data_IF_396269066040
#
_entry.id   IF_396269066040
#
_cell.length_a   1.000
_cell.length_b   1.000
_cell.length_c   1.000
_cell.angle_alpha   90.00
_cell.angle_beta   90.00
_cell.angle_gamma   90.00
#
_symmetry.space_group_name_H-M   'P 1'
#
loop_
_entity.id
_entity.type
_entity.pdbx_description
1 polymer ?
#
# COMPACT_ATOMS: atom_id res chain seq x y z
N UNK A 1 4.48 29.98 20.86
CA UNK A 1 4.35 31.30 19.90
C UNK A 1 4.22 31.97 21.34
N UNK A 2 3.34 32.47 22.45
CA UNK A 2 3.16 33.17 23.61
C UNK A 2 4.77 33.44 24.10
N UNK A 3 5.49 32.69 24.67
CA UNK A 3 6.84 32.89 24.92
C UNK A 3 7.56 34.44 23.60
N UNK A 4 7.58 34.24 22.60
CA UNK A 4 8.34 35.03 21.93
C UNK A 4 7.05 36.18 21.60
N UNK A 5 5.66 36.04 21.55
CA UNK A 5 4.80 37.63 22.26
C UNK A 5 5.11 38.37 23.28
N UNK A 6 5.40 37.23 24.64
CA UNK A 6 5.84 38.04 25.73
C UNK A 6 7.00 38.68 25.50
N UNK A 7 8.11 38.32 24.95
CA UNK A 7 9.54 38.60 25.07
C UNK A 7 9.29 40.00 24.02
N UNK A 8 8.92 40.04 22.71
CA UNK A 8 8.27 40.82 22.08
C UNK A 8 8.35 42.46 22.17
N UNK A 9 6.66 42.19 23.42
CA UNK A 9 5.72 43.03 23.91
C UNK A 9 6.56 43.70 25.64
N UNK A 10 8.01 43.00 25.81
CA UNK A 10 8.34 43.39 26.84
C UNK A 10 9.56 44.62 26.47
N UNK A 11 9.64 45.59 27.34
CA UNK A 11 9.96 46.85 27.17
C UNK A 11 10.79 47.56 28.26
N UNK A 12 10.05 47.75 29.43
CA UNK A 12 10.63 48.31 30.64
C UNK A 12 10.33 47.94 32.24
N UNK A 13 11.34 47.54 33.03
CA UNK A 13 11.15 47.00 33.95
C UNK A 13 9.91 47.90 35.02
N UNK A 14 8.61 47.29 35.32
CA UNK A 14 7.51 47.92 36.22
C UNK A 14 6.62 48.54 35.34
N UNK A 15 6.56 48.24 33.81
CA UNK A 15 5.11 48.92 32.81
C UNK A 15 4.80 47.69 32.44
N UNK A 16 3.31 47.46 32.32
CA UNK A 16 2.80 46.49 31.35
C UNK A 16 2.92 46.56 30.01
N UNK A 17 3.39 45.19 29.69
CA UNK A 17 3.74 44.93 28.18
C UNK A 17 2.83 45.49 26.85
N UNK A 18 3.31 46.48 26.18
CA UNK A 18 3.37 47.07 24.79
C UNK A 18 3.62 46.08 23.85
N UNK A 19 2.08 45.97 22.69
CA UNK A 19 2.32 45.58 21.69
C UNK A 19 3.30 45.76 20.77
N UNK A 20 4.08 44.99 20.12
CA UNK A 20 5.34 45.38 19.67
C UNK A 20 6.02 46.29 19.87
N UNK A 21 6.66 46.22 21.25
CA UNK A 21 7.38 47.42 21.69
C UNK A 21 9.27 46.88 20.96
N UNK A 22 9.33 45.69 21.04
CA UNK A 22 10.84 45.46 20.44
C UNK A 22 10.83 44.48 19.52
N UNK A 23 10.37 44.70 18.31
CA UNK A 23 10.53 43.21 17.20
C UNK A 23 11.27 43.01 17.32
N UNK A 24 12.42 43.38 17.33
CA UNK A 24 13.92 42.56 16.97
C UNK A 24 14.18 41.42 17.94
N UNK A 25 13.53 41.27 19.05
CA UNK A 25 13.61 39.86 20.25
C UNK A 25 13.35 39.16 19.36
N UNK A 26 12.13 38.57 18.43
CA UNK A 26 11.43 37.80 17.85
C UNK A 26 12.88 37.02 16.71
N UNK A 27 14.11 37.93 16.50
CA UNK A 27 14.48 37.31 15.78
C UNK A 27 15.69 36.36 16.61
N UNK A 28 16.25 36.40 18.00
CA UNK A 28 16.73 36.13 18.75
C UNK A 28 15.89 34.83 19.22
N UNK A 29 14.38 34.78 19.39
CA UNK A 29 13.92 33.82 19.49
C UNK A 29 13.90 32.79 18.17
N UNK A 30 13.81 33.33 17.10
CA UNK A 30 13.92 32.58 15.56
C UNK A 30 14.82 31.81 15.88
N UNK A 31 16.21 32.09 15.61
CA UNK A 31 17.48 31.64 15.98
C UNK A 31 17.88 30.79 17.16
N UNK A 32 17.30 30.66 18.06
CA UNK A 32 17.52 29.99 18.85
C UNK A 32 16.48 28.70 19.08
N UNK A 33 15.44 28.79 18.22
CA UNK A 33 14.96 27.70 18.11
C UNK A 33 15.33 26.96 16.59
N UNK A 34 15.79 27.56 15.71
CA UNK A 34 16.94 27.05 14.69
C UNK A 34 17.92 26.48 15.12
N UNK A 35 19.00 27.21 15.89
CA UNK A 35 20.16 27.04 16.22
C UNK A 35 20.36 25.77 17.26
N UNK A 36 19.37 26.14 18.63
CA UNK A 36 19.14 24.98 19.42
C UNK A 36 18.41 23.87 19.37
N UNK A 37 17.46 24.40 18.16
CA UNK A 37 16.58 22.82 18.20
C UNK A 37 16.71 21.94 16.94
N UNK A 38 17.58 22.51 15.89
CA UNK A 38 18.17 21.79 15.09
C UNK A 38 19.27 20.98 15.32
N UNK A 39 20.12 21.79 16.29
CA UNK A 39 21.72 21.26 16.91
C UNK A 39 21.07 20.18 17.69
N UNK A 40 20.04 20.23 18.95
CA UNK A 40 19.69 19.03 19.77
C UNK A 40 19.04 18.21 19.14
N UNK A 41 18.45 18.21 17.97
CA UNK A 41 17.38 17.09 17.56
C UNK A 41 19.02 15.92 16.74
N UNK A 42 19.57 16.65 16.01
CA UNK A 42 20.61 16.28 15.35
C UNK A 42 21.48 15.04 16.06
N UNK A 43 22.18 15.77 17.22
CA UNK A 43 23.22 15.47 18.27
C UNK A 43 21.78 14.50 19.28
N UNK A 44 20.41 14.06 19.75
CA UNK A 44 20.22 13.51 20.27
C UNK A 44 19.68 12.21 19.30
N UNK A 45 19.18 12.35 18.15
CA UNK A 45 19.41 10.94 16.47
C UNK A 45 20.65 10.95 16.81
N UNK A 46 21.31 11.16 16.26
CA UNK A 46 22.88 10.72 16.38
C UNK A 46 23.37 9.72 17.40
N UNK A 47 23.35 10.14 18.73
CA UNK A 47 23.22 9.35 19.70
C UNK A 47 22.35 7.93 19.42
N UNK A 48 20.90 8.03 19.46
CA UNK A 48 19.94 6.96 18.94
C UNK A 48 20.49 5.79 18.10
N UNK A 49 20.58 6.79 17.49
CA UNK A 49 21.03 6.24 15.78
C UNK A 49 22.48 5.00 16.32
N UNK A 50 23.06 5.83 16.82
CA UNK A 50 24.41 4.92 17.32
C UNK A 50 24.01 3.79 18.09
N UNK A 51 23.17 3.77 18.95
CA UNK A 51 22.91 3.20 20.10
C UNK A 51 22.14 1.58 19.41
N UNK A 52 21.22 2.12 18.44
CA UNK A 52 20.57 1.28 17.46
C UNK A 52 21.25 0.67 16.84
N UNK A 53 22.56 0.76 15.95
CA UNK A 53 23.42 0.21 14.97
C UNK A 53 24.58 -0.44 15.81
N UNK A 54 24.59 -0.17 17.21
CA UNK A 54 25.50 -0.82 18.08
C UNK A 54 25.16 -2.34 18.18
N UNK A 55 23.49 -1.69 18.96
CA UNK A 55 22.79 -3.20 19.36
C UNK A 55 22.52 -4.28 18.02
N UNK A 56 22.07 -3.55 16.49
CA UNK A 56 22.15 -4.24 15.69
C UNK A 56 23.36 -4.89 15.35
N UNK A 57 24.62 -4.67 15.23
CA UNK A 57 25.65 -5.36 14.82
C UNK A 57 26.15 -6.11 15.87
N UNK A 58 25.72 -5.93 16.94
CA UNK A 58 26.22 -7.15 18.43
C UNK A 58 25.27 -8.18 17.84
N UNK A 59 24.02 -8.11 17.80
CA UNK A 59 23.10 -9.17 18.02
C UNK A 59 22.08 -9.03 16.94
N UNK A 60 22.22 -8.53 15.53
CA UNK A 60 21.61 -8.79 14.19
C UNK A 60 19.81 -8.51 14.41
N UNK A 61 19.88 -7.51 15.55
CA UNK A 61 18.19 -6.94 15.92
C UNK A 61 17.61 -8.27 16.74
N UNK A 62 17.72 -9.53 16.71
CA UNK A 62 17.66 -10.38 17.62
C UNK A 62 18.19 -10.36 19.25
N UNK A 63 18.71 -9.29 19.65
CA UNK A 63 18.77 -9.01 20.79
C UNK A 63 17.43 -8.74 22.08
N UNK A 64 16.32 -8.97 21.68
CA UNK A 64 14.98 -8.98 21.99
C UNK A 64 14.32 -9.80 22.27
N UNK A 65 14.74 -11.00 21.72
CA UNK A 65 13.89 -11.94 21.17
C UNK A 65 14.58 -13.36 21.91
N UNK A 66 13.55 -14.12 22.35
CA UNK A 66 13.42 -15.60 22.84
C UNK A 66 14.27 -16.83 21.78
N UNK A 67 14.94 -17.33 22.80
CA UNK A 67 15.53 -18.32 22.16
C UNK A 67 14.60 -18.97 20.99
N UNK A 68 13.49 -19.68 21.44
CA UNK A 68 12.72 -20.21 20.48
C UNK A 68 12.21 -19.27 19.17
N UNK A 69 12.11 -17.96 19.36
CA UNK A 69 11.88 -16.87 18.39
C UNK A 69 13.21 -16.57 17.62
N UNK A 70 14.03 -16.84 18.15
CA UNK A 70 15.73 -16.26 16.99
C UNK A 70 15.75 -17.73 16.12
N UNK A 71 15.02 -18.48 16.53
CA UNK A 71 15.26 -20.07 15.61
C UNK A 71 13.60 -19.73 14.58
N UNK A 72 12.66 -19.65 14.84
CA UNK A 72 11.84 -19.19 13.90
C UNK A 72 12.04 -18.77 12.66
N UNK A 73 12.15 -17.15 12.97
CA UNK A 73 12.98 -16.13 12.64
C UNK A 73 14.21 -16.30 11.30
N UNK A 74 15.07 -17.71 11.80
CA UNK A 74 16.13 -17.79 11.31
C UNK A 74 15.80 -18.65 10.09
N UNK A 75 14.70 -19.90 10.77
CA UNK A 75 14.34 -20.47 9.53
C UNK A 75 13.10 -20.36 8.49
N UNK A 76 12.94 -18.70 8.71
CA UNK A 76 11.83 -18.05 8.17
C UNK A 76 12.69 -17.30 7.33
N UNK A 77 13.81 -16.56 7.38
CA UNK A 77 14.68 -15.83 6.70
C UNK A 77 15.43 -16.65 6.13
N UNK A 78 15.44 -18.24 6.35
CA UNK A 78 16.24 -19.21 5.34
C UNK A 78 15.27 -19.53 4.05
N UNK A 79 13.79 -20.05 4.50
CA UNK A 79 12.71 -20.26 3.65
C UNK A 79 12.73 -19.00 2.26
N UNK A 80 12.41 -17.45 3.08
CA UNK A 80 12.49 -16.37 2.21
C UNK A 80 13.92 -16.40 1.01
N UNK A 81 14.98 -17.27 1.77
CA UNK A 81 15.62 -16.71 0.83
C UNK A 81 16.13 -17.75 -0.71
N UNK A 82 14.46 -19.08 -0.49
CA UNK A 82 14.31 -19.87 -0.97
C UNK A 82 13.42 -19.16 -2.16
N UNK A 83 12.44 -18.41 -1.76
CA UNK A 83 11.60 -18.03 -2.44
C UNK A 83 11.06 -18.97 -3.66
N UNK A 84 10.73 -20.28 -2.81
CA UNK A 84 9.96 -21.49 -3.62
C UNK A 84 8.26 -21.08 -4.34
N UNK A 85 8.51 -20.67 -5.65
CA UNK A 85 7.13 -20.40 -6.74
C UNK A 85 6.94 -21.93 -6.67
N UNK A 86 5.74 -21.96 -6.08
CA UNK A 86 4.71 -23.05 -6.58
C UNK A 86 4.02 -22.80 -7.83
N UNK A 87 4.45 -23.26 -8.54
CA UNK A 87 3.58 -24.09 -10.17
C UNK A 87 2.48 -25.49 -10.20
N UNK A 88 1.18 -24.59 -9.92
CA UNK A 88 0.06 -26.19 -10.30
C UNK A 88 0.55 -27.13 -11.21
N UNK A 89 0.20 -28.46 -10.88
CA UNK A 89 0.67 -29.71 -11.71
C UNK A 89 -0.03 -29.62 -12.90
N UNK A 90 0.23 -30.13 -14.13
CA UNK A 90 -0.54 -29.99 -15.84
C UNK A 90 -1.53 -30.87 -15.40
N UNK A 91 -2.45 -30.68 -15.58
CA UNK A 91 -3.28 -31.42 -15.55
C UNK A 91 -3.35 -32.69 -16.97
N UNK A 92 -3.12 -33.74 -16.74
CA UNK A 92 -2.66 -35.10 -17.88
C UNK A 92 -3.86 -35.28 -18.39
N UNK A 93 -5.13 -36.10 -18.14
CA UNK A 93 -5.88 -36.55 -18.62
C UNK A 93 -7.12 -35.83 -19.60
N UNK A 94 -7.27 -34.58 -19.28
CA UNK A 94 -8.12 -34.11 -19.98
C UNK A 94 -7.56 -32.41 -21.09
N UNK A 95 -7.63 -33.04 -22.32
CA UNK A 95 -7.39 -32.33 -23.80
C UNK A 95 -7.53 -30.77 -23.69
N UNK A 96 -8.97 -30.67 -23.42
CA UNK A 96 -9.54 -29.57 -23.08
C UNK A 96 -9.19 -28.07 -21.80
N UNK A 97 -9.05 -29.29 -20.89
CA UNK A 97 -8.37 -28.49 -19.33
C UNK A 97 -7.28 -28.57 -19.54
N UNK A 98 -6.20 -29.09 -20.60
CA UNK A 98 -4.62 -28.67 -20.86
C UNK A 98 -4.50 -27.62 -21.33
N UNK A 99 -5.78 -27.39 -22.48
CA UNK A 99 -4.95 -26.24 -23.71
C UNK A 99 -5.66 -24.74 -23.08
N UNK A 100 -6.67 -25.20 -21.82
CA UNK A 100 -6.90 -23.96 -21.00
C UNK A 100 -6.28 -23.24 -20.00
N UNK A 101 -5.25 -24.39 -19.34
CA UNK A 101 -4.33 -24.58 -18.49
C UNK A 101 -3.00 -23.56 -18.71
N UNK A 102 -2.69 -24.17 -20.14
CA UNK A 102 -1.73 -23.47 -21.19
C UNK A 102 -1.65 -22.20 -21.49
N UNK A 103 -3.25 -21.70 -21.58
CA UNK A 103 -3.71 -20.29 -21.94
C UNK A 103 -3.21 -19.00 -20.69
N UNK A 104 -3.57 -19.60 -19.38
CA UNK A 104 -3.96 -19.37 -18.22
C UNK A 104 -2.13 -19.37 -17.62
N UNK A 105 -1.70 -20.24 -18.00
CA UNK A 105 0.03 -20.10 -17.38
C UNK A 105 0.79 -19.56 -18.61
N UNK A 106 0.63 -18.81 -19.37
CA UNK A 106 0.62 -17.88 -20.36
C UNK A 106 1.72 -16.50 -20.22
N UNK A 107 2.54 -16.42 -20.08
CA UNK A 107 3.44 -15.21 -19.34
C UNK A 107 2.73 -14.02 -19.89
N UNK A 108 1.61 -13.68 -20.56
CA UNK A 108 0.77 -12.71 -21.41
C UNK A 108 -0.15 -12.53 -20.29
N UNK A 109 -1.00 -13.71 -20.08
CA UNK A 109 -2.31 -13.55 -19.49
C UNK A 109 -2.87 -12.68 -18.51
N UNK A 110 -1.43 -12.98 -17.44
CA UNK A 110 -1.91 -12.04 -15.99
C UNK A 110 -1.48 -10.50 -16.40
N UNK A 111 -0.79 -9.71 -17.09
CA UNK A 111 -0.53 -8.68 -17.22
C UNK A 111 -1.73 -7.99 -18.38
N UNK A 112 -2.14 -9.12 -19.03
CA UNK A 112 -2.97 -8.48 -19.91
C UNK A 112 -4.55 -7.89 -19.16
N UNK A 113 -4.52 -9.17 -17.92
CA UNK A 113 -6.34 -8.95 -16.82
C UNK A 113 -5.62 -8.05 -16.37
N UNK A 114 -4.57 -7.51 -15.60
CA UNK A 114 -4.26 -6.35 -15.19
C UNK A 114 -4.09 -5.25 -15.99
N UNK A 115 -4.30 -5.24 -17.30
CA UNK A 115 -4.34 -4.30 -18.03
C UNK A 115 -5.70 -3.35 -18.34
N UNK A 116 -6.86 -4.66 -18.01
CA UNK A 116 -8.11 -4.50 -17.90
C UNK A 116 -8.52 -3.62 -16.57
N UNK A 117 -8.05 -4.15 -15.66
CA UNK A 117 -7.82 -3.52 -14.00
C UNK A 117 -8.15 -2.47 -14.31
N UNK A 118 -6.87 -1.94 -14.51
CA UNK A 118 -6.35 -0.33 -14.81
C UNK A 118 -7.43 0.27 -16.11
N UNK A 119 -7.66 -0.23 -16.75
CA UNK A 119 -8.42 0.77 -17.50
C UNK A 119 -10.14 0.38 -16.83
N UNK A 120 -10.42 -0.92 -16.42
CA UNK A 120 -12.03 -0.29 -15.70
C UNK A 120 -11.55 0.85 -14.69
N UNK A 121 -10.30 1.39 -13.74
CA UNK A 121 -10.10 1.83 -13.07
C UNK A 121 -10.58 3.17 -13.41
N UNK A 122 -9.63 3.50 -14.92
CA UNK A 122 -9.53 4.40 -15.73
C UNK A 122 -11.06 4.91 -16.03
N UNK A 123 -12.17 3.99 -16.28
CA UNK A 123 -13.64 3.94 -16.43
C UNK A 123 -14.04 5.02 -15.29
N UNK A 124 -14.14 4.12 -13.98
CA UNK A 124 -14.40 4.84 -12.76
C UNK A 124 -14.02 5.77 -12.25
N UNK A 125 -12.95 6.47 -12.68
CA UNK A 125 -12.03 7.94 -12.65
C UNK A 125 -12.69 8.80 -13.37
N UNK A 126 -13.13 8.33 -14.51
CA UNK A 126 -13.65 9.26 -15.73
C UNK A 126 -15.28 9.62 -15.15
N UNK A 127 -15.57 8.72 -13.99
CA UNK A 127 -16.97 9.18 -13.58
C UNK A 127 -16.86 10.48 -12.44
N UNK A 128 -17.75 10.98 -12.59
CA UNK A 128 -17.76 12.49 -12.02
C UNK A 128 -18.92 12.80 -11.77
N UNK A 129 -19.23 14.17 -11.08
CA UNK A 129 -20.60 14.95 -10.71
C UNK A 129 -20.89 15.93 -12.19
N UNK A 130 -22.14 14.96 -12.54
CA UNK A 130 -22.56 16.47 -13.32
C UNK A 130 -21.75 16.14 -14.73
N UNK A 131 -22.05 14.54 -15.36
CA UNK A 131 -21.78 13.70 -16.53
C UNK A 131 -22.67 14.01 -17.64
N UNK A 132 -22.32 13.79 -19.30
CA UNK A 132 -23.87 14.02 -20.21
C UNK A 132 -24.38 12.19 -20.07
N UNK A 133 -25.22 12.11 -20.01
CA UNK A 133 -26.13 10.85 -20.24
C UNK A 133 -25.39 10.42 -21.12
N UNK A 134 -25.04 10.53 -21.90
CA UNK A 134 -24.13 9.64 -23.56
C UNK A 134 -22.41 9.45 -23.42
N UNK A 135 -22.13 9.99 -22.05
CA UNK A 135 -20.95 9.43 -21.58
C UNK A 135 -21.43 8.49 -20.15
N UNK A 136 -22.08 9.18 -19.81
CA UNK A 136 -22.67 8.08 -18.70
C UNK A 136 -22.78 6.71 -19.38
N UNK A 137 -23.68 6.16 -19.97
CA UNK A 137 -23.96 5.24 -20.49
C UNK A 137 -22.51 4.45 -21.31
N UNK A 138 -21.91 5.22 -21.80
CA UNK A 138 -20.18 4.78 -22.63
C UNK A 138 -19.27 4.15 -21.10
N UNK A 139 -19.18 4.61 -20.23
CA UNK A 139 -18.77 3.93 -18.90
C UNK A 139 -18.97 3.25 -18.31
N UNK A 140 -20.48 3.09 -18.32
CA UNK A 140 -21.49 2.37 -17.99
C UNK A 140 -21.37 1.07 -18.61
N UNK A 141 -21.42 1.12 -20.06
CA UNK A 141 -21.17 -0.25 -20.53
C UNK A 141 -19.62 -1.06 -21.00
N UNK A 142 -19.08 0.18 -20.72
CA UNK A 142 -17.55 0.02 -20.31
C UNK A 142 -16.83 -0.55 -19.06
N UNK A 143 -17.57 -0.51 -18.24
CA UNK A 143 -17.36 -1.18 -17.08
C UNK A 143 -18.14 -2.53 -16.93
N UNK A 144 -19.09 -2.36 -17.61
CA UNK A 144 -20.12 -4.18 -17.71
C UNK A 144 -19.19 -4.98 -18.29
N UNK A 145 -18.72 -4.24 -19.83
CA UNK A 145 -17.93 -5.35 -20.30
C UNK A 145 -16.36 -5.72 -19.62
N UNK A 146 -15.84 -4.98 -18.97
CA UNK A 146 -15.00 -5.18 -18.17
C UNK A 146 -14.85 -6.51 -17.10
N UNK A 147 -16.79 -6.27 -16.49
CA UNK A 147 -17.08 -7.35 -15.46
C UNK A 147 -16.79 -8.18 -15.73
N UNK A 148 -17.91 -8.42 -17.52
CA UNK A 148 -17.79 -9.72 -18.12
C UNK A 148 -16.10 -10.50 -18.14
N UNK A 149 -15.31 -9.81 -18.54
CA UNK A 149 -13.65 -10.53 -18.53
C UNK A 149 -13.39 -10.85 -17.86
N UNK A 150 -13.30 -10.27 -16.32
CA UNK A 150 -13.27 -10.85 -15.19
C UNK A 150 -13.68 -12.18 -14.71
N UNK A 151 -15.01 -12.02 -14.86
CA UNK A 151 -16.21 -12.87 -14.90
C UNK A 151 -15.72 -14.73 -15.41
N UNK A 152 -15.13 -14.12 -16.79
CA UNK A 152 -14.53 -15.14 -18.07
C UNK A 152 -13.26 -16.31 -17.28
N UNK A 153 -12.58 -14.75 -17.14
CA UNK A 153 -11.53 -15.29 -16.68
C UNK A 153 -10.94 -16.05 -15.43
N UNK A 154 -11.98 -15.75 -14.40
CA UNK A 154 -11.95 -16.54 -12.89
C UNK A 154 -13.10 -17.78 -13.39
N UNK A 155 -13.68 -18.23 -14.52
CA UNK A 155 -14.14 -19.23 -14.71
C UNK A 155 -12.94 -19.83 -14.91
N UNK A 156 -12.36 -19.64 -16.11
CA UNK A 156 -11.25 -20.45 -16.98
C UNK A 156 -10.46 -20.61 -15.71
N UNK A 157 -10.01 -20.18 -14.80
CA UNK A 157 -9.55 -20.11 -14.27
C UNK A 157 -9.79 -21.42 -13.34
N UNK A 158 -10.99 -21.11 -12.49
CA UNK A 158 -11.63 -22.62 -11.66
C UNK A 158 -11.59 -23.72 -12.60
N UNK A 159 -11.80 -23.64 -14.06
CA UNK A 159 -11.94 -24.66 -14.81
C UNK A 159 -10.37 -25.43 -14.86
N UNK A 160 -9.53 -24.90 -15.44
CA UNK A 160 -8.24 -25.54 -15.51
C UNK A 160 -7.62 -26.04 -14.33
N UNK A 161 -7.75 -25.32 -13.17
CA UNK A 161 -7.34 -25.17 -11.53
C UNK A 161 -7.85 -26.28 -10.86
N UNK A 162 -7.70 -27.57 -10.27
CA UNK A 162 -8.55 -27.83 -9.57
C UNK A 162 -9.14 -26.97 -8.26
N UNK A 163 -10.08 -27.47 -8.12
CA UNK A 163 -10.65 -26.12 -6.67
C UNK A 163 -9.62 -26.22 -5.61
N UNK A 164 -9.38 -27.14 -5.35
CA UNK A 164 -8.06 -27.38 -4.30
C UNK A 164 -6.84 -26.10 -4.20
N UNK A 165 -6.75 -25.86 -5.93
CA UNK A 165 -5.37 -25.41 -5.68
C UNK A 165 -5.97 -23.77 -6.55
N UNK A 166 -6.70 -23.51 -6.40
CA UNK A 166 -7.58 -22.24 -6.55
C UNK A 166 -7.63 -21.44 -5.61
N UNK A 167 -8.26 -22.33 -4.65
CA UNK A 167 -8.70 -21.67 -3.03
C UNK A 167 -7.07 -20.95 -2.55
N UNK A 168 -5.90 -21.89 -3.08
CA UNK A 168 -4.64 -22.23 -2.12
C UNK A 168 -3.95 -20.77 -2.43
N UNK A 169 -4.55 -19.87 -3.60
CA UNK A 169 -3.52 -18.79 -4.06
C UNK A 169 -4.74 -17.64 -3.28
N UNK A 170 -4.40 -16.74 -2.63
CA UNK A 170 -4.76 -15.83 -1.77
C UNK A 170 -5.49 -14.24 -3.25
N UNK A 171 -4.48 -14.30 -4.07
CA UNK A 171 -4.95 -13.69 -5.68
C UNK A 171 -6.33 -14.56 -6.22
N UNK A 172 -6.45 -15.60 -6.32
CA UNK A 172 -7.28 -15.97 -6.62
C UNK A 172 -8.31 -16.04 -6.21
N UNK A 173 -8.83 -16.25 -4.40
CA UNK A 173 -9.93 -15.55 -3.53
C UNK A 173 -10.50 -14.16 -4.11
N UNK A 174 -9.40 -13.25 -4.00
CA UNK A 174 -9.93 -11.61 -4.33
C UNK A 174 -10.01 -11.66 -5.04
N UNK A 175 -9.40 -12.00 -6.51
CA UNK A 175 -10.70 -12.13 -7.77
C UNK A 175 -12.37 -12.25 -7.73
N UNK A 176 -12.33 -13.70 -7.24
CA UNK A 176 -13.57 -13.53 -6.84
C UNK A 176 -14.00 -13.36 -6.47
N UNK A 177 -13.91 -12.63 -5.35
CA UNK A 177 -14.35 -11.35 -4.64
C UNK A 177 -14.50 -10.17 -5.18
N UNK A 178 -13.84 -9.55 -6.19
CA UNK A 178 -14.12 -8.45 -6.91
C UNK A 178 -15.26 -8.94 -8.08
N UNK A 179 -15.67 -10.38 -8.60
CA UNK A 179 -15.85 -10.27 -9.26
C UNK A 179 -17.72 -10.40 -9.03
N UNK A 180 -17.62 -11.39 -7.81
CA UNK A 180 -18.70 -11.23 -6.79
C UNK A 180 -19.46 -9.66 -6.54
N UNK A 181 -18.95 -8.84 -6.42
CA UNK A 181 -18.95 -7.99 -5.87
C UNK A 181 -19.78 -6.92 -7.10
N UNK A 182 -18.77 -6.95 -7.95
CA UNK A 182 -19.49 -6.42 -9.47
C UNK A 182 -20.30 -6.79 -10.10
N UNK A 183 -20.78 -8.53 -10.05
CA UNK A 183 -22.45 -8.79 -10.79
C UNK A 183 -23.24 -8.32 -9.76
N UNK A 184 -23.12 -8.39 -8.39
CA UNK A 184 -24.12 -7.90 -7.16
C UNK A 184 -24.07 -6.96 -7.37
N UNK A 185 -23.42 -5.75 -7.66
CA UNK A 185 -23.65 -4.18 -7.98
C UNK A 185 -24.53 -3.64 -9.26
N UNK A 186 -23.88 -4.99 -10.29
CA UNK A 186 -24.88 -4.90 -11.62
C UNK A 186 -26.19 -5.08 -11.91
N UNK A 187 -26.24 -6.17 -10.70
CA UNK A 187 -27.87 -6.77 -10.93
C UNK A 187 -28.47 -5.78 -9.81
N UNK A 188 -28.13 -5.29 -8.68
CA UNK A 188 -28.90 -4.07 -7.48
C UNK A 188 -28.88 -2.68 -8.76
N UNK A 189 -28.53 -2.72 -9.51
CA UNK A 189 -28.76 -1.48 -10.59
C UNK A 189 -29.82 -1.18 -11.67
N UNK A 190 -30.05 -2.68 -11.92
CA UNK A 190 -31.46 -2.98 -12.24
C UNK A 190 -32.50 -2.89 -11.87
#
# INVERSE_FOLDING_TARGET
PDVMYALVDAHTQGQAPQRSARPLQALFVVSWVILGGMFLLNVFVGVIVDVFAKMKRQDEGLALMDASQEEWVNTMKELLRLQPVRFPPEPTLDMGRRAVYRLIMHSWFEPAIMGVIIFNTFLMALDGYDIPESRSDFIAKGSSACTWIFTAEAVLKIYALTFDEYVREPWNIFDVCVVVISVLEEVTQV
#
